data_IF_506502362706
#
_entry.id   IF_506502362706
#
_cell.length_a   1.000
_cell.length_b   1.000
_cell.length_c   1.000
_cell.angle_alpha   90.00
_cell.angle_beta   90.00
_cell.angle_gamma   90.00
#
_symmetry.space_group_name_H-M   'P 1'
#
loop_
_entity.id
_entity.type
_entity.pdbx_description
1 polymer ?
#
# COMPACT_ATOMS: atom_id res chain seq x y z
N UNK A 1 -25.93 49.44 2.57
CA UNK A 1 -26.49 49.50 2.11
C UNK A 1 -26.86 48.40 0.31
N UNK A 2 -27.88 47.69 0.73
CA UNK A 2 -27.86 46.33 0.00
C UNK A 2 -28.40 46.52 -1.42
N UNK A 3 -27.71 45.98 -2.67
CA UNK A 3 -28.88 46.34 -3.99
C UNK A 3 -28.59 44.79 -4.45
N UNK A 4 -30.15 44.15 -4.38
CA UNK A 4 -30.18 43.30 -5.30
C UNK A 4 -29.75 41.99 -5.94
N UNK A 5 -30.07 40.61 -5.22
CA UNK A 5 -30.27 39.98 -6.65
C UNK A 5 -31.36 39.69 -7.09
N UNK A 6 -31.54 39.58 -8.14
CA UNK A 6 -33.27 39.00 -8.93
C UNK A 6 -32.95 37.30 -8.60
N UNK A 7 -34.11 36.89 -7.66
CA UNK A 7 -34.46 35.17 -8.12
C UNK A 7 -35.17 35.52 -9.49
N UNK A 8 -34.30 34.84 -10.52
CA UNK A 8 -34.99 33.73 -11.73
C UNK A 8 -36.28 32.91 -10.75
N UNK A 9 -37.52 33.07 -11.39
CA UNK A 9 -38.68 32.37 -10.95
C UNK A 9 -38.44 30.80 -12.21
N UNK A 10 -37.92 29.75 -11.43
CA UNK A 10 -38.63 28.77 -12.38
C UNK A 10 -39.97 28.97 -12.77
N UNK A 11 -40.47 28.92 -14.03
CA UNK A 11 -41.86 29.04 -14.64
C UNK A 11 -42.80 27.64 -14.29
N UNK A 12 -44.04 27.66 -13.94
CA UNK A 12 -45.16 26.95 -13.37
C UNK A 12 -45.57 26.70 -11.92
N UNK A 13 -45.10 28.03 -10.92
CA UNK A 13 -46.03 27.83 -9.90
C UNK A 13 -46.61 29.03 -9.13
N UNK A 14 -48.14 28.73 -9.68
CA UNK A 14 -49.00 29.51 -8.55
C UNK A 14 -49.41 29.27 -7.59
N UNK A 15 -49.23 29.47 -6.69
CA UNK A 15 -49.19 29.32 -5.52
C UNK A 15 -48.71 30.01 -4.21
N UNK A 16 -49.27 31.03 -3.42
CA UNK A 16 -49.04 31.69 -1.95
C UNK A 16 -48.47 30.84 -1.46
N UNK A 17 -46.80 30.97 -0.92
CA UNK A 17 -45.75 30.48 -0.28
C UNK A 17 -46.40 30.81 1.16
N UNK A 18 -47.21 29.86 2.18
CA UNK A 18 -47.75 29.74 3.88
C UNK A 18 -46.05 30.44 4.04
N UNK A 19 -46.01 31.15 5.39
CA UNK A 19 -45.04 31.35 6.03
C UNK A 19 -44.20 30.28 6.85
N UNK A 20 -44.95 29.24 6.80
CA UNK A 20 -44.20 27.62 7.52
C UNK A 20 -43.50 27.71 5.91
N UNK A 21 -43.82 27.17 4.72
CA UNK A 21 -43.16 27.02 3.99
C UNK A 21 -41.85 27.42 3.37
N UNK A 22 -41.92 28.90 3.29
CA UNK A 22 -41.00 30.26 3.16
C UNK A 22 -39.44 29.79 4.47
N UNK A 23 -40.30 29.30 5.78
CA UNK A 23 -39.45 28.82 7.14
C UNK A 23 -38.56 27.56 6.57
N UNK A 24 -39.32 26.48 6.13
CA UNK A 24 -38.92 25.27 5.59
C UNK A 24 -37.61 25.23 4.97
N UNK A 25 -38.27 25.62 3.22
CA UNK A 25 -37.27 26.61 2.61
C UNK A 25 -35.97 27.37 2.82
N UNK A 26 -36.11 28.20 3.45
CA UNK A 26 -34.77 29.26 4.64
C UNK A 26 -34.00 28.05 5.32
N UNK A 27 -34.63 26.90 6.01
CA UNK A 27 -34.30 26.18 7.09
C UNK A 27 -33.55 24.83 6.45
N UNK A 28 -33.82 24.66 4.85
CA UNK A 28 -33.27 23.80 4.24
C UNK A 28 -31.91 24.16 3.44
N UNK A 29 -32.15 25.42 2.72
CA UNK A 29 -31.04 26.69 2.21
C UNK A 29 -29.53 26.73 3.42
N UNK A 30 -30.09 26.81 4.41
CA UNK A 30 -29.15 27.63 5.76
C UNK A 30 -28.70 25.71 6.06
N UNK A 31 -29.26 24.75 5.80
CA UNK A 31 -28.71 23.40 6.23
C UNK A 31 -27.43 23.30 5.20
N UNK A 32 -28.06 23.53 3.77
CA UNK A 32 -26.87 23.16 2.79
C UNK A 32 -25.98 23.71 2.67
N UNK A 33 -26.24 25.40 3.08
CA UNK A 33 -25.44 26.42 3.50
C UNK A 33 -24.19 26.07 4.13
N UNK A 34 -24.90 25.67 5.85
CA UNK A 34 -23.73 25.19 6.46
C UNK A 34 -23.52 24.31 6.72
N UNK A 35 -23.72 23.02 6.00
CA UNK A 35 -23.39 22.17 5.53
C UNK A 35 -22.37 22.07 4.23
N UNK A 36 -22.04 22.86 3.40
CA UNK A 36 -20.72 23.46 2.24
C UNK A 36 -19.86 24.29 2.98
N UNK A 37 -20.11 25.37 4.18
CA UNK A 37 -19.35 25.91 4.88
C UNK A 37 -18.32 25.03 5.76
N UNK A 38 -19.56 23.72 6.85
CA UNK A 38 -18.34 23.01 7.27
C UNK A 38 -17.52 22.09 6.40
N UNK A 39 -17.81 21.93 5.25
CA UNK A 39 -17.08 21.02 4.08
C UNK A 39 -15.68 21.42 3.37
N UNK A 40 -16.07 23.23 3.32
CA UNK A 40 -15.14 24.65 3.03
C UNK A 40 -14.18 24.55 3.92
N UNK A 41 -14.83 24.32 5.51
CA UNK A 41 -13.85 24.73 6.68
C UNK A 41 -13.19 23.55 6.45
N UNK A 42 -13.28 22.25 6.20
CA UNK A 42 -12.51 21.10 6.87
C UNK A 42 -11.74 20.71 5.67
N UNK A 43 -11.94 21.08 4.74
CA UNK A 43 -11.07 21.14 3.18
C UNK A 43 -10.03 21.89 3.59
N UNK A 44 -10.27 23.30 3.77
CA UNK A 44 -9.17 24.19 4.08
C UNK A 44 -7.76 23.74 5.05
N UNK A 45 -8.43 22.92 6.20
CA UNK A 45 -7.86 22.63 7.60
C UNK A 45 -6.60 21.76 7.29
N UNK A 46 -6.89 20.82 6.00
CA UNK A 46 -6.07 19.76 5.76
C UNK A 46 -5.35 20.30 4.94
N UNK A 47 -5.46 21.43 3.83
CA UNK A 47 -5.06 22.04 2.86
C UNK A 47 -3.77 23.03 3.77
N UNK A 48 -4.62 23.67 4.66
CA UNK A 48 -3.11 24.45 5.67
C UNK A 48 -2.10 23.86 6.68
N UNK A 49 -2.52 22.27 6.91
CA UNK A 49 -1.33 21.09 7.51
C UNK A 49 -0.89 20.42 6.51
N UNK A 50 -0.98 20.19 4.98
CA UNK A 50 0.01 19.66 4.12
C UNK A 50 0.72 20.99 3.51
N UNK A 51 0.18 22.76 3.64
CA UNK A 51 1.16 23.60 3.70
C UNK A 51 2.09 23.94 4.24
N UNK A 52 1.78 23.62 5.81
CA UNK A 52 2.91 24.07 6.86
C UNK A 52 4.25 22.63 6.95
N UNK A 53 3.60 21.57 6.34
CA UNK A 53 4.18 20.13 6.67
C UNK A 53 5.24 20.15 5.07
N UNK A 54 4.97 21.08 4.31
CA UNK A 54 5.92 21.25 2.95
C UNK A 54 6.35 22.70 3.14
N UNK A 55 6.05 23.46 3.92
CA UNK A 55 6.38 24.83 3.60
C UNK A 55 6.29 25.41 2.83
N UNK A 56 5.60 25.42 2.04
CA UNK A 56 4.76 25.66 0.62
C UNK A 56 3.74 27.03 1.35
N UNK A 57 3.39 28.05 0.36
CA UNK A 57 2.15 28.69 -0.13
C UNK A 57 1.03 28.73 -0.35
N UNK A 58 1.62 28.02 -2.03
CA UNK A 58 1.00 27.48 -3.11
C UNK A 58 0.65 25.63 -2.87
N UNK A 59 -0.96 25.67 -2.56
CA UNK A 59 -1.32 23.75 -3.04
C UNK A 59 -2.62 23.96 -3.67
N UNK A 60 -2.55 23.78 -5.16
CA UNK A 60 -3.03 23.88 -5.98
C UNK A 60 -3.62 22.23 -6.52
N UNK A 61 -4.93 21.98 -6.73
CA UNK A 61 -5.50 20.77 -7.67
C UNK A 61 -4.93 21.24 -8.85
N UNK A 62 -4.69 20.02 -9.38
CA UNK A 62 -5.13 19.44 -10.94
C UNK A 62 -5.67 19.76 -11.66
N UNK A 63 -6.91 18.55 -11.04
CA UNK A 63 -8.12 17.92 -11.03
C UNK A 63 -7.26 16.44 -12.17
N UNK A 64 -5.90 16.18 -11.73
CA UNK A 64 -5.40 14.70 -12.15
C UNK A 64 -6.05 14.14 -10.89
N UNK A 65 -5.77 12.80 -10.97
CA UNK A 65 -5.74 12.05 -9.45
C UNK A 65 -5.61 10.71 -10.37
N UNK A 66 -5.44 9.30 -9.32
CA UNK A 66 -5.08 8.11 -9.48
C UNK A 66 -5.68 7.39 -8.04
N UNK A 67 -6.55 6.72 -8.20
CA UNK A 67 -7.03 5.94 -6.91
C UNK A 67 -7.04 5.07 -6.61
N UNK A 68 -6.20 4.23 -5.83
CA UNK A 68 -6.48 2.40 -5.48
C UNK A 68 -7.35 2.35 -5.07
N UNK A 69 -7.88 0.94 -4.80
CA UNK A 69 -8.81 0.33 -4.19
C UNK A 69 -9.50 1.03 -2.48
N UNK A 70 -8.24 1.47 -2.07
CA UNK A 70 -8.42 1.79 -0.47
C UNK A 70 -8.60 3.49 -0.50
N UNK A 71 -7.57 4.00 -1.19
CA UNK A 71 -7.15 5.65 -0.82
C UNK A 71 -7.29 6.49 -1.80
N UNK A 72 -8.02 7.50 -2.33
CA UNK A 72 -7.99 8.56 -2.97
C UNK A 72 -6.72 9.08 -3.22
N UNK A 73 -6.10 9.57 -4.36
CA UNK A 73 -4.66 9.90 -4.53
C UNK A 73 -5.56 11.64 -5.85
N UNK A 74 -4.43 12.24 -5.84
CA UNK A 74 -4.71 13.59 -6.81
C UNK A 74 -3.16 14.33 -6.34
N UNK A 75 -2.74 15.03 -7.55
CA UNK A 75 -1.82 15.87 -7.77
C UNK A 75 -2.13 17.24 -7.63
N UNK A 76 -1.33 17.78 -6.58
CA UNK A 76 -1.52 19.08 -6.19
C UNK A 76 0.27 19.87 -7.15
N UNK A 77 -0.20 21.38 -7.48
CA UNK A 77 0.65 21.80 -7.35
C UNK A 77 1.50 23.12 -6.58
N UNK A 78 2.88 22.89 -6.03
CA UNK A 78 3.42 23.76 -4.94
C UNK A 78 4.35 25.03 -5.57
N UNK A 79 4.73 25.91 -4.73
CA UNK A 79 5.93 27.06 -4.82
C UNK A 79 6.92 26.09 -5.55
N UNK A 80 7.53 24.72 -5.42
CA UNK A 80 8.50 23.70 -5.34
C UNK A 80 8.39 23.03 -6.56
N UNK A 81 7.28 22.54 -7.00
CA UNK A 81 7.05 21.13 -8.42
C UNK A 81 5.49 20.95 -8.01
N UNK A 82 5.64 20.04 -8.44
CA UNK A 82 4.00 19.08 -8.16
C UNK A 82 4.09 17.97 -6.81
N UNK A 83 3.24 17.83 -6.44
CA UNK A 83 3.41 16.65 -5.64
C UNK A 83 2.39 16.01 -5.55
N UNK A 84 2.15 14.41 -5.00
CA UNK A 84 0.95 13.44 -5.36
C UNK A 84 0.61 13.61 -3.81
N UNK A 85 -0.78 13.29 -3.66
CA UNK A 85 -1.33 13.80 -2.28
C UNK A 85 -2.20 11.95 -2.20
N UNK A 86 -2.16 11.26 -1.78
CA UNK A 86 -2.95 10.72 -1.12
C UNK A 86 -3.76 10.80 0.32
N UNK A 87 -5.33 9.98 0.48
CA UNK A 87 -5.74 10.53 1.71
C UNK A 87 -6.77 9.47 1.66
N UNK A 88 -7.11 8.93 3.31
CA UNK A 88 -8.16 8.16 3.21
C UNK A 88 -8.67 8.48 4.93
N UNK A 89 -10.24 8.56 4.52
CA UNK A 89 -11.23 9.10 5.58
C UNK A 89 -11.00 8.00 6.83
N UNK A 90 -10.44 6.75 7.16
CA UNK A 90 -11.03 6.16 7.44
C UNK A 90 -9.92 5.90 8.93
N UNK A 91 -10.43 5.73 10.22
CA UNK A 91 -9.77 5.87 11.67
C UNK A 91 -7.79 5.45 11.55
N UNK A 92 -7.70 3.95 11.02
CA UNK A 92 -6.75 3.27 11.03
C UNK A 92 -5.60 4.47 9.54
N UNK A 93 -6.53 5.31 8.88
CA UNK A 93 -5.59 6.08 7.93
C UNK A 93 -3.79 5.69 8.12
N UNK A 94 -3.94 6.77 9.67
CA UNK A 94 -2.55 7.50 10.01
C UNK A 94 -1.47 6.26 9.90
N UNK A 95 -1.78 5.15 10.93
CA UNK A 95 -0.84 4.06 10.96
C UNK A 95 -0.63 3.46 9.59
N UNK A 96 -1.45 3.32 8.62
CA UNK A 96 -1.04 2.81 7.24
C UNK A 96 -0.27 3.75 6.44
N UNK A 97 -0.52 4.68 6.86
CA UNK A 97 0.17 5.76 5.87
C UNK A 97 1.59 5.84 6.56
N UNK A 98 1.59 6.20 7.64
CA UNK A 98 3.20 5.73 8.55
C UNK A 98 3.71 4.84 8.39
N UNK A 99 3.24 3.61 7.73
CA UNK A 99 3.64 2.29 7.38
C UNK A 99 4.25 2.11 5.71
N UNK A 100 3.37 3.05 5.14
CA UNK A 100 4.19 3.34 3.94
C UNK A 100 4.79 4.04 3.65
N UNK A 101 5.19 5.24 4.35
CA UNK A 101 5.81 6.11 4.60
C UNK A 101 7.59 5.85 5.01
N UNK A 102 7.69 5.13 5.98
CA UNK A 102 8.72 4.50 6.58
C UNK A 102 9.10 3.31 5.58
N UNK A 103 8.39 2.62 4.96
CA UNK A 103 8.32 1.38 3.61
C UNK A 103 8.99 2.48 2.63
N UNK A 104 8.61 3.40 2.07
CA UNK A 104 9.50 3.87 1.02
C UNK A 104 10.58 4.31 1.05
N UNK A 105 10.58 4.84 2.44
CA UNK A 105 12.43 5.45 2.98
C UNK A 105 13.22 4.52 2.78
N UNK A 106 12.51 3.06 3.77
CA UNK A 106 13.81 1.80 3.50
C UNK A 106 14.48 1.58 2.41
N UNK A 107 13.12 1.25 1.29
CA UNK A 107 13.79 1.14 0.08
C UNK A 107 14.56 2.00 -0.54
N UNK A 108 13.97 3.60 -0.55
CA UNK A 108 14.86 4.61 -1.16
C UNK A 108 16.32 4.61 -0.33
N UNK A 109 16.55 4.18 0.60
CA UNK A 109 17.96 4.44 1.44
C UNK A 109 18.48 3.30 0.40
N UNK A 110 18.11 2.46 0.11
CA UNK A 110 18.70 0.98 -0.79
C UNK A 110 19.90 1.63 -1.59
N UNK A 111 19.19 2.31 -2.17
CA UNK A 111 19.65 3.11 -4.03
C UNK A 111 19.15 1.57 -4.99
N UNK A 112 18.56 0.99 -4.80
CA UNK A 112 18.27 0.06 -6.02
C UNK A 112 17.52 -0.09 -6.95
N UNK A 113 16.50 0.38 -6.26
CA UNK A 113 14.76 0.82 -7.25
C UNK A 113 14.45 2.31 -7.05
N UNK A 114 13.46 2.58 -7.91
CA UNK A 114 13.34 3.80 -7.51
C UNK A 114 11.84 3.89 -7.14
N UNK A 115 11.73 4.72 -6.16
CA UNK A 115 10.36 4.59 -5.46
C UNK A 115 10.09 6.42 -5.34
N UNK A 116 8.70 6.51 -5.00
CA UNK A 116 8.64 7.80 -4.99
C UNK A 116 9.02 8.28 -3.68
N UNK A 117 9.87 9.30 -3.51
CA UNK A 117 10.17 10.21 -2.31
C UNK A 117 8.88 10.48 -1.51
N UNK A 118 8.98 10.09 -0.29
CA UNK A 118 7.91 10.39 0.54
C UNK A 118 8.61 11.82 1.38
N UNK A 119 7.39 12.89 1.62
CA UNK A 119 7.11 13.93 2.26
C UNK A 119 6.64 14.05 3.72
N UNK A 120 5.41 13.62 4.17
CA UNK A 120 5.29 13.78 4.99
C UNK A 120 3.75 13.05 5.09
N UNK A 121 3.47 12.50 6.62
CA UNK A 121 2.25 11.87 6.71
C UNK A 121 1.75 12.76 8.18
N UNK A 122 0.07 13.84 7.38
CA UNK A 122 -0.79 14.83 7.77
C UNK A 122 -1.71 14.07 8.35
N UNK A 123 -1.92 14.57 9.82
CA UNK A 123 -3.77 13.92 10.07
C UNK A 123 -4.62 14.78 9.27
N UNK A 124 -5.44 14.35 8.90
CA UNK A 124 -6.65 15.10 8.58
C UNK A 124 -7.67 15.50 9.85
N UNK A 125 -8.29 16.65 9.68
CA UNK A 125 -8.94 17.18 10.58
C UNK A 125 -10.25 17.14 10.35
N UNK A 126 -10.61 16.44 8.91
CA UNK A 126 -11.68 15.76 8.79
C UNK A 126 -12.17 14.71 9.40
N UNK A 127 -11.29 13.55 9.65
CA UNK A 127 -10.70 12.44 9.68
C UNK A 127 -9.96 11.95 8.82
N UNK A 128 -9.48 10.99 9.30
CA UNK A 128 -8.18 9.67 8.79
C UNK A 128 -6.71 10.48 8.31
N UNK A 129 -6.44 10.45 7.49
CA UNK A 129 -5.07 11.31 7.21
C UNK A 129 -4.58 11.26 6.05
N UNK A 130 -3.07 11.53 5.79
CA UNK A 130 -3.16 12.42 4.09
C UNK A 130 -1.56 12.00 4.41
N UNK A 131 -0.79 11.09 2.94
CA UNK A 131 0.30 10.67 2.83
C UNK A 131 0.37 11.84 1.37
N UNK A 132 1.47 12.62 1.78
CA UNK A 132 1.95 13.31 0.20
C UNK A 132 3.66 13.10 0.25
N UNK A 133 3.67 12.80 -0.64
CA UNK A 133 5.10 12.35 -1.76
C UNK A 133 5.41 12.89 -3.23
N UNK A 134 6.38 12.59 -3.84
CA UNK A 134 7.20 12.87 -5.07
C UNK A 134 5.76 12.51 -6.11
N UNK A 135 5.82 13.32 -6.91
CA UNK A 135 4.68 13.03 -7.99
C UNK A 135 5.74 12.73 -8.84
N UNK A 136 5.24 11.68 -10.10
CA UNK A 136 5.86 11.02 -10.55
C UNK A 136 5.50 10.43 -11.95
N UNK A 137 5.70 11.29 -13.57
CA UNK A 137 5.03 11.06 -14.42
C UNK A 137 5.21 9.64 -14.91
N UNK A 138 4.41 8.51 -14.15
CA UNK A 138 4.20 6.92 -14.21
C UNK A 138 3.59 6.61 -15.64
N UNK A 139 4.15 5.78 -16.41
CA UNK A 139 3.41 4.73 -17.57
C UNK A 139 2.96 3.75 -17.19
N UNK A 140 2.70 2.35 -17.47
CA UNK A 140 2.59 1.37 -17.58
C UNK A 140 3.98 0.61 -17.67
N UNK A 141 4.33 -0.24 -16.84
CA UNK A 141 5.86 -1.34 -17.01
C UNK A 141 5.80 -1.81 -18.11
N UNK A 142 6.89 -1.80 -19.12
CA UNK A 142 7.10 -2.61 -20.15
C UNK A 142 8.40 -2.53 -20.76
N UNK A 143 9.16 -1.51 -21.09
CA UNK A 143 10.41 -1.33 -21.54
C UNK A 143 11.45 -1.83 -20.22
N UNK A 144 10.72 -1.28 -19.46
CA UNK A 144 11.69 -1.48 -18.16
C UNK A 144 11.75 -2.78 -17.15
N UNK A 145 11.20 -3.54 -17.91
CA UNK A 145 10.22 -4.46 -16.99
C UNK A 145 11.85 -5.74 -16.47
N UNK A 146 12.89 -6.09 -17.68
CA UNK A 146 13.61 -6.45 -17.27
C UNK A 146 14.88 -5.66 -16.47
N UNK A 147 14.63 -4.44 -16.34
CA UNK A 147 15.89 -3.78 -15.62
C UNK A 147 15.36 -4.05 -14.29
N UNK A 148 13.65 -3.89 -13.69
CA UNK A 148 13.01 -3.97 -12.47
C UNK A 148 13.36 -5.39 -12.04
N UNK A 149 13.41 -6.16 -12.70
CA UNK A 149 13.77 -7.75 -12.25
C UNK A 149 15.62 -7.81 -11.61
N UNK A 150 16.34 -6.86 -12.20
CA UNK A 150 17.42 -6.54 -11.60
C UNK A 150 17.38 -6.07 -10.60
N UNK A 151 16.80 -5.31 -10.67
CA UNK A 151 16.75 -4.11 -9.46
C UNK A 151 15.87 -4.34 -8.07
N UNK A 152 14.89 -5.42 -8.11
CA UNK A 152 14.54 -6.14 -7.03
C UNK A 152 14.91 -6.88 -6.42
N UNK A 153 15.86 -7.72 -7.28
CA UNK A 153 17.04 -8.68 -7.24
C UNK A 153 18.14 -7.75 -6.18
N UNK A 154 18.40 -6.96 -6.89
CA UNK A 154 19.62 -6.14 -5.87
C UNK A 154 19.30 -5.55 -4.11
N UNK A 155 17.68 -4.90 -4.27
CA UNK A 155 17.00 -4.92 -3.05
C UNK A 155 16.92 -5.84 -2.47
N UNK A 156 16.75 -7.20 -2.94
CA UNK A 156 16.48 -8.57 -1.85
C UNK A 156 18.09 -8.88 -1.51
N UNK A 157 18.96 -8.82 -2.12
CA UNK A 157 20.45 -8.93 -1.71
C UNK A 157 20.56 -7.87 -1.07
N UNK A 158 20.23 -6.62 -0.72
CA UNK A 158 21.36 -5.73 -0.13
C UNK A 158 21.28 -6.01 1.40
N UNK A 159 20.47 -6.51 2.12
CA UNK A 159 20.73 -6.82 3.72
C UNK A 159 21.90 -7.96 4.17
N UNK A 160 21.65 -8.76 2.91
CA UNK A 160 23.03 -9.81 3.24
C UNK A 160 24.30 -8.87 2.69
N UNK A 161 24.59 -8.30 1.59
CA UNK A 161 25.45 -7.43 1.33
C UNK A 161 26.08 -6.87 2.51
N UNK A 162 25.20 -5.93 2.93
CA UNK A 162 25.47 -5.50 4.31
C UNK A 162 26.32 -6.32 5.57
N UNK A 163 25.69 -7.21 5.53
CA UNK A 163 26.32 -8.12 6.27
C UNK A 163 28.08 -8.53 5.87
N UNK A 164 27.97 -8.73 4.97
CA UNK A 164 29.28 -9.19 4.26
C UNK A 164 30.40 -7.94 4.35
N UNK A 165 29.68 -7.11 3.81
CA UNK A 165 30.38 -5.82 3.44
C UNK A 165 31.27 -5.50 5.42
N UNK A 166 30.94 -5.48 6.51
CA UNK A 166 30.41 -4.94 7.35
C UNK A 166 30.14 -3.65 7.93
N UNK A 167 29.66 -3.15 8.22
CA UNK A 167 28.88 -1.50 8.18
C UNK A 167 29.86 -0.65 8.05
N UNK A 168 29.88 0.10 6.98
CA UNK A 168 30.91 0.90 6.49
C UNK A 168 30.17 2.20 6.33
N UNK A 169 30.58 2.45 8.23
CA UNK A 169 29.72 3.77 8.44
C UNK A 169 30.70 5.05 7.55
N UNK A 170 30.20 5.52 6.29
CA UNK A 170 30.08 6.98 5.68
C UNK A 170 29.60 7.91 6.80
N UNK A 171 30.58 9.03 7.00
CA UNK A 171 30.10 10.00 7.86
C UNK A 171 29.54 11.00 6.89
N UNK A 172 28.29 11.13 7.57
CA UNK A 172 27.26 11.53 6.66
C UNK A 172 26.03 11.53 6.04
N UNK A 173 25.78 10.15 6.02
CA UNK A 173 24.33 10.01 5.70
C UNK A 173 23.39 8.60 6.66
N UNK A 174 22.11 8.79 6.65
CA UNK A 174 21.68 7.60 7.61
C UNK A 174 21.99 6.30 6.67
N UNK A 175 22.94 5.27 7.26
CA UNK A 175 24.19 4.29 6.23
C UNK A 175 22.53 3.27 6.97
N UNK A 176 22.18 2.55 6.10
CA UNK A 176 21.60 1.02 6.19
C UNK A 176 22.22 0.41 7.10
N UNK A 177 21.85 -0.37 7.92
CA UNK A 177 22.50 -1.25 9.21
C UNK A 177 22.19 -2.26 8.73
N UNK A 178 22.47 -3.82 8.64
CA UNK A 178 22.60 -4.94 8.85
C UNK A 178 21.00 -5.23 9.77
N UNK A 179 20.19 -6.53 9.35
CA UNK A 179 19.31 -6.27 10.01
C UNK A 179 19.09 -8.06 10.00
N UNK A 180 19.18 -9.01 11.23
CA UNK A 180 19.64 -9.81 11.46
C UNK A 180 18.00 -10.55 11.67
N UNK A 181 17.14 -9.83 11.95
CA UNK A 181 15.57 -10.83 12.28
C UNK A 181 14.65 -10.17 11.01
N UNK A 182 13.42 -11.02 11.50
CA UNK A 182 12.77 -11.03 10.39
C UNK A 182 11.33 -9.96 11.13
N UNK A 183 10.89 -9.18 10.46
CA UNK A 183 9.63 -8.11 11.00
C UNK A 183 10.05 -6.45 10.41
N UNK A 184 9.73 -5.56 10.56
CA UNK A 184 9.45 -4.08 10.48
C UNK A 184 9.67 -3.53 11.64
N UNK A 185 9.78 -2.41 11.54
CA UNK A 185 10.33 -1.18 12.98
C UNK A 185 8.85 -1.02 12.94
N UNK A 186 8.05 -0.41 12.10
CA UNK A 186 6.44 -0.12 12.21
C UNK A 186 5.48 -0.86 11.60
N UNK A 187 4.39 -1.00 12.57
CA UNK A 187 3.14 -1.20 11.54
C UNK A 187 2.95 -1.11 10.25
N UNK A 188 2.72 -1.84 9.33
CA UNK A 188 2.40 -1.75 7.61
C UNK A 188 1.60 -2.38 7.48
N UNK A 189 0.54 -2.09 6.27
CA UNK A 189 -0.47 -2.47 5.91
C UNK A 189 -0.17 -2.99 4.58
N UNK A 190 -1.04 -4.28 4.74
CA UNK A 190 -1.58 -5.00 2.75
C UNK A 190 -2.80 -4.57 2.98
N UNK A 191 -2.96 -3.64 1.69
CA UNK A 191 -4.43 -3.00 1.31
C UNK A 191 -4.18 -2.25 2.94
N UNK A 192 -5.73 -2.28 3.19
CA UNK A 192 -5.90 -1.56 4.64
C UNK A 192 -6.06 -2.16 5.99
N UNK A 193 -5.41 -3.98 5.87
CA UNK A 193 -5.02 -4.44 6.97
C UNK A 193 -3.53 -4.62 7.63
N UNK A 194 -3.79 -4.00 9.15
CA UNK A 194 -2.23 -3.88 9.25
C UNK A 194 -1.90 -5.64 9.41
N UNK A 195 -0.42 -5.74 9.35
CA UNK A 195 0.45 -6.77 9.35
C UNK A 195 1.27 -6.68 10.26
N UNK A 196 1.14 -8.20 11.31
CA UNK A 196 1.88 -8.59 12.29
C UNK A 196 3.55 -8.27 12.30
N UNK A 197 4.01 -7.39 12.30
CA UNK A 197 5.72 -7.08 11.74
C UNK A 197 6.59 -7.01 13.21
N UNK A 198 5.84 -7.68 14.03
CA UNK A 198 6.85 -7.98 15.67
C UNK A 198 8.07 -8.88 14.98
N UNK A 199 9.21 -8.36 15.58
CA UNK A 199 10.69 -9.08 15.34
C UNK A 199 10.33 -10.64 15.11
N UNK A 200 11.45 -11.32 15.03
CA UNK A 200 11.64 -12.65 14.74
C UNK A 200 12.93 -13.35 14.14
N UNK A 201 13.59 -14.13 15.37
CA UNK A 201 14.90 -14.91 14.24
C UNK A 201 14.51 -15.92 13.84
N UNK A 202 13.21 -16.42 13.64
CA UNK A 202 12.71 -17.69 12.71
C UNK A 202 11.69 -17.22 12.03
N UNK A 203 12.10 -17.77 10.33
CA UNK A 203 10.78 -17.06 9.44
C UNK A 203 9.66 -17.63 9.59
N UNK A 204 9.66 -19.49 9.97
CA UNK A 204 8.56 -19.94 10.46
C UNK A 204 7.87 -19.40 10.57
N UNK A 205 8.42 -19.16 11.95
CA UNK A 205 7.45 -18.29 12.99
C UNK A 205 7.04 -16.97 12.87
N UNK A 206 7.68 -16.49 12.15
CA UNK A 206 7.00 -15.15 11.43
C UNK A 206 6.07 -15.13 10.47
N UNK A 207 6.02 -15.78 9.55
CA UNK A 207 5.30 -15.88 8.59
C UNK A 207 4.31 -16.84 8.53
N UNK A 208 4.27 -18.19 9.73
CA UNK A 208 2.82 -18.59 10.06
C UNK A 208 1.93 -18.00 11.23
N UNK A 209 2.79 -17.26 12.16
CA UNK A 209 1.63 -15.86 12.09
C UNK A 209 0.98 -15.10 11.77
N UNK A 210 2.17 -14.15 10.35
CA UNK A 210 1.39 -13.31 9.47
C UNK A 210 0.36 -14.14 8.90
N UNK A 211 0.30 -15.55 8.20
CA UNK A 211 -0.76 -16.02 7.55
C UNK A 211 -1.81 -16.37 8.78
N UNK A 212 -1.81 -16.64 10.02
CA UNK A 212 -2.65 -17.06 11.01
C UNK A 212 -3.49 -15.94 11.00
N UNK A 213 -2.68 -14.63 11.43
CA UNK A 213 -3.52 -13.30 11.19
C UNK A 213 -4.71 -13.04 10.62
N UNK A 214 -4.80 -13.70 8.96
CA UNK A 214 -5.32 -13.57 7.63
C UNK A 214 -6.73 -14.84 7.85
N UNK A 215 -5.94 -15.76 8.35
CA UNK A 215 -7.41 -16.71 8.19
C UNK A 215 -8.21 -16.71 9.77
N UNK A 216 -7.64 -16.04 10.78
CA UNK A 216 -8.40 -15.32 12.09
C UNK A 216 -9.46 -14.69 11.91
N UNK A 217 -8.89 -13.68 10.61
CA UNK A 217 -10.32 -12.74 10.28
C UNK A 217 -10.99 -13.30 9.27
N UNK A 218 -10.79 -14.42 8.27
CA UNK A 218 -11.77 -14.97 7.69
C UNK A 218 -12.36 -15.73 8.13
N UNK A 219 -11.93 -16.38 9.59
CA UNK A 219 -12.52 -17.40 10.53
C UNK A 219 -13.72 -16.23 11.63
N UNK A 220 -13.42 -15.18 11.58
CA UNK A 220 -14.22 -13.97 12.23
C UNK A 220 -15.52 -13.79 11.46
N UNK A 221 -15.12 -13.42 10.06
CA UNK A 221 -16.25 -12.56 8.95
C UNK A 221 -16.92 -13.77 8.47
N UNK A 222 -16.37 -14.57 8.33
CA UNK A 222 -17.18 -15.78 6.79
C UNK A 222 -17.47 -17.24 7.70
N UNK A 223 -16.95 -17.35 9.12
CA UNK A 223 -17.39 -19.05 10.20
C UNK A 223 -16.30 -19.84 8.96
N UNK A 224 -15.30 -20.07 8.09
CA UNK A 224 -15.30 -20.82 6.96
C UNK A 224 -14.54 -22.16 7.56
N UNK A 225 -15.42 -23.22 8.22
CA UNK A 225 -14.98 -24.29 8.67
C UNK A 225 -13.82 -24.85 7.69
N UNK A 226 -14.00 -25.14 6.17
CA UNK A 226 -12.95 -25.77 5.59
C UNK A 226 -11.36 -24.90 5.36
N UNK A 227 -11.82 -23.90 5.59
CA UNK A 227 -10.58 -23.04 5.31
C UNK A 227 -9.60 -23.37 6.75
N UNK A 228 -10.35 -23.39 7.99
CA UNK A 228 -9.99 -23.85 9.65
C UNK A 228 -8.97 -25.17 9.27
N UNK A 229 -9.90 -25.85 9.05
CA UNK A 229 -9.72 -27.16 8.61
C UNK A 229 -8.72 -27.99 8.23
N UNK A 230 -8.55 -27.15 6.88
CA UNK A 230 -7.48 -27.04 6.06
C UNK A 230 -5.95 -26.15 6.35
N UNK A 231 -6.52 -24.91 7.32
CA UNK A 231 -5.11 -24.22 8.17
C UNK A 231 -4.72 -25.45 9.22
N UNK A 232 -5.14 -26.04 9.72
CA UNK A 232 -4.30 -27.05 10.59
C UNK A 232 -3.83 -28.02 10.14
N UNK A 233 -3.70 -28.25 8.49
CA UNK A 233 -3.21 -29.27 7.92
C UNK A 233 -1.63 -28.90 7.78
N UNK A 234 -2.18 -27.69 6.89
CA UNK A 234 -0.93 -26.73 6.66
C UNK A 234 0.13 -26.48 7.54
N UNK A 235 -0.34 -25.97 8.73
CA UNK A 235 0.36 -25.49 9.74
C UNK A 235 2.07 -26.60 9.64
N UNK A 236 1.25 -28.03 10.10
CA UNK A 236 2.02 -29.08 10.12
C UNK A 236 3.65 -28.94 8.39
N UNK A 237 2.63 -29.00 7.92
CA UNK A 237 3.54 -28.94 6.37
C UNK A 237 4.50 -27.92 5.75
N UNK A 238 4.05 -26.85 6.66
CA UNK A 238 4.89 -25.77 6.16
C UNK A 238 6.61 -25.72 6.59
N UNK A 239 7.02 -26.65 7.59
CA UNK A 239 7.69 -26.45 7.69
C UNK A 239 9.23 -27.62 6.50
N UNK A 240 7.82 -28.33 5.80
CA UNK A 240 8.75 -29.22 5.05
C UNK A 240 9.13 -28.44 3.69
N UNK A 241 8.80 -27.37 3.95
CA UNK A 241 8.80 -26.66 2.09
C UNK A 241 10.15 -25.98 2.58
N UNK A 242 10.49 -25.07 3.30
CA UNK A 242 12.28 -24.83 3.42
C UNK A 242 13.40 -25.81 4.23
N UNK A 243 12.98 -27.35 4.39
CA UNK A 243 14.01 -27.74 4.58
C UNK A 243 15.35 -27.86 3.98
N UNK A 244 15.00 -27.34 3.09
CA UNK A 244 16.81 -27.36 1.92
C UNK A 244 17.01 -26.56 1.81
N UNK A 245 16.71 -25.39 2.31
CA UNK A 245 17.28 -23.89 1.81
C UNK A 245 17.12 -23.32 3.87
N UNK A 246 18.29 -22.20 3.57
CA UNK A 246 18.33 -21.05 5.09
C UNK A 246 18.16 -19.88 4.47
N UNK A 247 16.68 -19.43 4.96
CA UNK A 247 16.40 -18.10 4.92
C UNK A 247 16.85 -17.37 5.29
N UNK A 248 17.36 -15.59 4.61
CA UNK A 248 17.84 -14.85 5.57
C UNK A 248 16.95 -13.11 5.05
N UNK A 249 16.89 -12.26 5.75
CA UNK A 249 15.78 -11.42 5.86
C UNK A 249 16.54 -10.57 4.89
N UNK A 250 15.26 -10.35 3.75
CA UNK A 250 15.51 -9.24 2.52
C UNK A 250 14.61 -8.54 3.30
N UNK A 251 15.16 -7.08 2.74
CA UNK A 251 14.12 -6.01 2.61
C UNK A 251 12.99 -6.24 1.81
N UNK A 252 11.70 -6.43 1.93
CA UNK A 252 10.53 -6.54 0.65
C UNK A 252 9.59 -5.34 0.18
N UNK A 253 9.03 -5.45 -0.78
CA UNK A 253 8.42 -4.59 -1.15
C UNK A 253 6.61 -5.00 -0.07
N UNK A 254 6.54 -6.20 0.07
CA UNK A 254 5.84 -6.44 0.49
C UNK A 254 4.01 -6.72 -0.32
N UNK A 255 3.91 -6.12 -1.14
CA UNK A 255 2.73 -5.96 -1.65
C UNK A 255 3.33 -5.80 -3.74
N UNK A 256 3.97 -6.12 -4.20
CA UNK A 256 4.40 -6.00 -5.49
C UNK A 256 3.82 -6.44 -6.74
N UNK A 257 2.30 -6.22 -6.64
CA UNK A 257 1.46 -6.82 -7.68
C UNK A 257 1.82 -5.35 -9.41
N UNK A 258 1.15 -5.99 -10.63
CA UNK A 258 1.38 -4.78 -11.35
C UNK A 258 0.43 -3.84 -11.75
N UNK A 259 -0.09 -3.68 -10.16
CA UNK A 259 -0.63 -1.71 -9.99
C UNK A 259 -0.25 -1.41 -9.52
N UNK A 260 1.26 -1.66 -8.64
CA UNK A 260 2.16 -1.22 -8.07
C UNK A 260 3.50 -1.72 -8.43
N UNK A 261 4.02 -1.44 -9.71
CA UNK A 261 4.92 -1.07 -10.66
C UNK A 261 4.27 -0.47 -11.88
N UNK A 262 5.22 0.41 -12.31
CA UNK A 262 5.44 1.29 -13.41
C UNK A 262 6.59 1.75 -14.03
N UNK A 263 6.92 2.41 -14.87
CA UNK A 263 8.19 3.25 -15.39
C UNK A 263 8.11 4.94 -15.40
N UNK A 264 8.94 5.45 -15.27
CA UNK A 264 9.45 6.59 -15.94
C UNK A 264 10.31 6.64 -17.74
N UNK A 265 10.26 7.79 -17.82
CA UNK A 265 11.14 7.97 -19.54
C UNK A 265 12.49 7.06 -19.51
N UNK A 266 12.92 6.52 -18.46
CA UNK A 266 14.47 6.59 -18.45
C UNK A 266 14.48 5.17 -16.87
N UNK A 267 13.40 4.72 -16.54
CA UNK A 267 13.92 3.98 -14.98
C UNK A 267 12.53 3.15 -14.63
N UNK A 268 12.66 2.27 -14.18
CA UNK A 268 11.18 1.48 -13.54
C UNK A 268 11.24 2.00 -12.29
N UNK A 269 10.26 1.81 -11.85
CA UNK A 269 9.30 2.83 -10.28
C UNK A 269 8.81 1.46 -9.50
N UNK A 270 8.75 1.56 -8.57
CA UNK A 270 7.78 1.02 -7.41
C UNK A 270 7.26 1.48 -6.34
N UNK A 271 5.93 1.21 -6.06
CA UNK A 271 5.44 2.35 -5.38
C UNK A 271 4.02 1.47 -4.73
N UNK A 272 3.30 1.97 -3.41
CA UNK A 272 2.07 1.43 -2.75
C UNK A 272 3.15 0.08 -1.95
N UNK A 273 4.30 0.23 -1.29
CA UNK A 273 4.96 -0.84 -0.22
C UNK A 273 4.21 -0.92 0.69
N UNK A 274 4.20 -2.38 1.50
CA UNK A 274 3.94 -2.60 2.55
C UNK A 274 4.80 -3.82 3.02
N UNK A 275 6.22 -2.75 3.54
CA UNK A 275 7.79 -3.38 3.61
C UNK A 275 7.49 -4.09 5.26
N UNK A 276 8.37 -5.46 4.81
CA UNK A 276 9.28 -6.33 5.86
C UNK A 276 10.37 -6.86 5.70
N UNK A 277 11.17 -7.09 6.41
CA UNK A 277 12.30 -8.01 6.58
C UNK A 277 11.54 -9.52 6.34
N UNK A 278 11.95 -10.27 5.02
CA UNK A 278 11.45 -11.50 4.86
C UNK A 278 12.20 -12.18 3.83
N UNK A 279 11.48 -13.41 3.62
CA UNK A 279 12.17 -14.21 2.33
C UNK A 279 11.75 -13.48 1.34
N UNK A 280 12.87 -13.38 0.37
CA UNK A 280 12.73 -12.85 -0.92
C UNK A 280 11.84 -13.48 -2.00
N UNK A 281 11.27 -14.89 -1.57
CA UNK A 281 10.41 -15.59 -2.38
C UNK A 281 8.95 -14.72 -2.21
N UNK A 282 9.04 -14.38 -1.48
CA UNK A 282 7.37 -13.55 -1.11
C UNK A 282 6.76 -12.56 -2.09
N UNK A 283 7.65 -11.50 -2.19
CA UNK A 283 7.90 -10.44 -3.20
C UNK A 283 7.47 -11.49 -5.04
N UNK A 284 8.10 -12.32 -5.28
CA UNK A 284 7.39 -12.98 -6.05
C UNK A 284 6.47 -13.67 -6.33
N UNK A 285 5.94 -13.75 -5.22
CA UNK A 285 4.58 -14.89 -5.39
C UNK A 285 3.26 -13.41 -6.35
N UNK A 286 2.94 -12.89 -6.00
CA UNK A 286 1.95 -11.43 -6.37
C UNK A 286 2.54 -10.50 -7.84
N UNK A 287 3.49 -10.73 -7.79
CA UNK A 287 4.50 -10.56 -9.27
C UNK A 287 3.59 -11.53 -10.41
N UNK A 288 3.25 -12.45 -9.99
CA UNK A 288 2.52 -13.55 -11.27
C UNK A 288 1.11 -13.70 -10.86
N UNK A 289 0.87 -12.71 -9.80
CA UNK A 289 -0.89 -12.51 -10.14
C UNK A 289 -1.43 -11.46 -10.74
N UNK A 290 -2.42 -11.44 -11.34
CA UNK A 290 -3.17 -10.17 -11.63
C UNK A 290 -2.89 -9.57 -13.21
N UNK A 291 -2.69 -10.82 -13.95
CA UNK A 291 -1.73 -10.62 -15.83
C UNK A 291 -0.59 -10.79 -15.51
N UNK A 292 0.16 -10.66 -14.00
CA UNK A 292 1.88 -11.65 -13.98
C UNK A 292 2.93 -10.59 -14.38
N UNK A 293 3.49 -10.16 -14.22
CA UNK A 293 5.13 -9.64 -14.61
C UNK A 293 5.45 -10.44 -15.89
N UNK A 294 6.23 -9.33 -16.80
CA UNK A 294 6.33 -10.31 -18.01
C UNK A 294 7.64 -11.30 -17.89
N UNK A 295 7.97 -12.22 -19.13
CA UNK A 295 9.51 -13.19 -19.25
C UNK A 295 10.30 -12.17 -18.75
N UNK A 296 10.56 -10.91 -19.35
CA UNK A 296 12.18 -10.72 -19.04
C UNK A 296 12.47 -10.03 -17.88
N UNK A 297 11.07 -9.63 -16.87
CA UNK A 297 11.73 -9.68 -15.10
C UNK A 297 11.82 -10.95 -14.87
N UNK A 298 11.15 -11.68 -14.84
CA UNK A 298 11.67 -13.32 -14.34
C UNK A 298 13.11 -13.54 -14.56
N UNK A 299 13.70 -13.77 -15.81
CA UNK A 299 14.98 -14.27 -16.41
C UNK A 299 15.70 -13.03 -15.57
N UNK A 300 15.55 -11.88 -15.89
CA UNK A 300 16.74 -11.03 -15.29
C UNK A 300 16.82 -10.72 -13.71
N UNK A 301 15.68 -11.13 -12.88
CA UNK A 301 15.54 -11.51 -11.45
C UNK A 301 16.31 -12.50 -11.49
N UNK A 302 16.24 -13.82 -12.08
CA UNK A 302 16.65 -15.14 -11.38
C UNK A 302 18.44 -15.20 -12.04
N UNK A 303 18.66 -14.36 -13.04
CA UNK A 303 20.12 -14.56 -13.41
C UNK A 303 20.49 -14.08 -12.07
N UNK A 304 20.17 -13.21 -11.38
CA UNK A 304 20.86 -12.65 -10.39
C UNK A 304 20.49 -13.50 -8.59
N UNK A 305 19.51 -13.99 -8.85
CA UNK A 305 18.69 -14.94 -7.52
C UNK A 305 18.32 -16.09 -8.18
N UNK A 306 19.06 -17.08 -8.47
CA UNK A 306 18.57 -18.81 -9.11
C UNK A 306 17.04 -19.20 -8.45
N UNK A 307 16.27 -19.70 -8.54
CA UNK A 307 15.43 -20.48 -8.14
C UNK A 307 15.93 -21.66 -7.39
N UNK A 308 15.99 -21.37 -5.75
CA UNK A 308 16.04 -22.56 -4.94
C UNK A 308 15.38 -23.62 -5.11
N UNK A 309 15.52 -24.88 -4.53
CA UNK A 309 15.22 -26.14 -4.57
C UNK A 309 13.74 -25.91 -3.66
N UNK A 310 12.80 -26.27 -4.32
CA UNK A 310 11.29 -26.13 -3.72
C UNK A 310 10.62 -24.84 -3.72
N UNK A 311 11.10 -24.09 -4.67
CA UNK A 311 10.67 -22.78 -5.06
C UNK A 311 9.23 -22.51 -5.62
N UNK A 312 9.03 -23.45 -6.29
CA UNK A 312 7.39 -23.44 -6.92
C UNK A 312 6.31 -23.98 -5.85
N UNK A 313 6.69 -24.66 -4.73
CA UNK A 313 6.06 -25.34 -3.61
C UNK A 313 5.64 -23.79 -2.50
N UNK A 314 6.81 -23.03 -2.22
CA UNK A 314 6.97 -21.70 -1.46
C UNK A 314 6.13 -20.66 -2.34
N UNK A 315 6.43 -20.76 -3.81
CA UNK A 315 5.77 -19.83 -4.30
C UNK A 315 4.10 -19.69 -4.45
N UNK A 316 4.16 -21.16 -4.40
CA UNK A 316 2.14 -21.40 -3.95
C UNK A 316 1.79 -21.04 -2.48
N UNK A 317 2.85 -21.61 -1.64
CA UNK A 317 2.30 -21.22 -0.16
C UNK A 317 2.18 -19.44 -0.41
N UNK A 318 3.54 -18.64 -0.64
CA UNK A 318 3.26 -17.17 -0.80
C UNK A 318 2.09 -16.65 -1.40
N UNK A 319 1.55 -17.35 -2.54
CA UNK A 319 0.47 -16.74 -3.28
C UNK A 319 -0.67 -17.16 -2.25
N UNK A 320 -0.91 -18.12 -1.50
CA UNK A 320 -1.81 -18.54 -0.41
C UNK A 320 -1.96 -17.29 0.37
N UNK A 321 -1.32 -16.42 0.79
CA UNK A 321 -0.95 -15.33 1.66
C UNK A 321 -1.71 -14.55 1.02
N UNK A 322 -1.46 -14.15 -0.30
CA UNK A 322 -2.15 -13.01 -0.88
C UNK A 322 -3.56 -13.42 -1.35
N UNK A 323 -3.55 -14.19 -1.94
CA UNK A 323 -5.24 -14.96 -1.67
C UNK A 323 -6.24 -14.47 -0.79
N UNK A 324 -6.00 -14.98 0.35
CA UNK A 324 -6.41 -14.77 1.66
C UNK A 324 -6.75 -13.78 2.12
N UNK A 325 -5.61 -12.65 1.52
CA UNK A 325 -5.58 -11.16 1.97
C UNK A 325 -7.07 -10.58 0.86
N UNK A 326 -6.62 -10.94 -0.24
CA UNK A 326 -7.82 -10.43 -1.20
C UNK A 326 -9.13 -10.91 -0.94
N UNK A 327 -9.00 -12.13 -0.18
CA UNK A 327 -10.34 -12.73 0.58
C UNK A 327 -11.38 -11.41 1.81
N UNK A 328 -9.91 -11.48 1.78
CA UNK A 328 -10.58 -10.54 3.76
C UNK A 328 -10.69 -8.95 3.18
N UNK A 329 -10.21 -8.52 2.33
CA UNK A 329 -10.60 -7.30 0.94
C UNK A 329 -11.65 -7.13 0.48
N UNK A 330 -11.78 -7.93 -0.18
CA UNK A 330 -12.61 -8.19 -1.40
C UNK A 330 -13.83 -9.39 -1.60
N UNK A 331 -14.23 -10.00 -0.13
CA UNK A 331 -14.81 -11.20 -0.35
C UNK A 331 -14.67 -12.26 -0.98
N UNK A 332 -15.57 -13.19 -0.52
CA UNK A 332 -15.98 -14.18 -1.22
C UNK A 332 -15.39 -14.90 -2.75
N UNK A 333 -15.31 -13.90 -3.35
CA UNK A 333 -14.76 -14.33 -5.23
C UNK A 333 -13.58 -15.20 -4.97
N UNK A 334 -12.65 -14.26 -4.12
CA UNK A 334 -11.03 -14.96 -3.87
C UNK A 334 -11.25 -16.41 -2.76
N UNK A 335 -12.67 -17.37 -1.94
CA UNK A 335 -12.53 -18.13 -1.85
C UNK A 335 -12.08 -19.44 -2.35
N UNK A 336 -13.02 -19.58 -3.63
CA UNK A 336 -12.41 -20.81 -4.09
C UNK A 336 -10.92 -20.85 -4.91
N UNK A 337 -10.14 -20.03 -5.26
CA UNK A 337 -9.39 -20.16 -5.35
C UNK A 337 -7.98 -20.07 -3.97
N UNK A 338 -7.86 -19.50 -3.12
CA UNK A 338 -7.66 -19.59 -1.35
C UNK A 338 -7.97 -21.54 -1.02
N UNK A 339 -9.07 -21.62 -1.07
CA UNK A 339 -9.25 -23.48 -0.86
C UNK A 339 -8.60 -24.46 -1.17
N UNK A 340 -8.84 -24.24 -2.94
CA UNK A 340 -7.57 -24.70 -3.93
C UNK A 340 -6.28 -24.94 -3.63
N UNK A 341 -5.72 -23.49 -3.77
CA UNK A 341 -4.40 -23.21 -2.86
C UNK A 341 -3.47 -24.32 -1.52
N UNK A 342 -4.67 -24.43 -0.78
CA UNK A 342 -4.80 -24.94 0.82
C UNK A 342 -4.70 -26.61 0.45
N UNK A 343 -5.42 -26.52 -0.34
CA UNK A 343 -5.72 -28.54 -0.51
C UNK A 343 -4.34 -28.77 -1.07
N UNK A 344 -4.03 -28.20 -2.52
CA UNK A 344 -2.92 -28.88 -3.59
C UNK A 344 -1.34 -28.71 -2.31
N UNK A 345 -1.30 -27.57 -1.07
CA UNK A 345 -0.33 -27.49 -0.11
C UNK A 345 -0.44 -28.43 0.75
N UNK A 346 -1.68 -29.38 0.85
CA UNK A 346 -1.96 -30.26 1.70
C UNK A 346 -1.29 -31.27 1.80
N UNK A 347 -1.13 -31.89 -0.43
CA UNK A 347 -1.12 -33.47 -0.73
C UNK A 347 0.77 -33.11 -0.44
#
# INVERSE_FOLDING_TARGET
DHRTALCLRPQGWSGTLTADGARLLTTQKNMVLHLCLCLYSQGYKMFAAIKEALGTQRLEGTGAGGGGCISEGEVYKTDTGKVFVKRNSKKMAREMFDGEYESLKAIAATGTVKVPTPHVVVDNPAGGAVLVMEYLDMHSLNRHAGILGKQLANLHLHNINLEKTGNVVSASEVTPTYVSQFGFPVTTCCGYLPQDNSWSDDWLVFYTRKLQQQLTLIEKEYGDREARDLWSHLQLKIPQYFKDIEVKPSLLHGDLWGGNAAELSDCPVIFDPASFYGHHEFDLAITAMFGGFSRRFWDEYHSIIPKAPGFNNRHKLYKLFHNINHWNHFGSGYRSGSLQLMRDLCR
#
